data_IF_421126553970
#
_entry.id   IF_421126553970
#
_cell.length_a   1.000
_cell.length_b   1.000
_cell.length_c   1.000
_cell.angle_alpha   90.00
_cell.angle_beta   90.00
_cell.angle_gamma   90.00
#
_symmetry.space_group_name_H-M   'P 1'
#
loop_
_entity.id
_entity.type
_entity.pdbx_description
1 polymer ?
#
# COMPACT_ATOMS: atom_id res chain seq x y z
N UNK A 1 -33.40 6.81 -9.46
CA UNK A 1 -31.96 6.50 -10.79
C UNK A 1 -31.61 5.29 -10.32
N UNK A 2 -31.81 3.79 -11.13
CA UNK A 2 -31.40 2.36 -10.80
C UNK A 2 -30.28 2.61 -10.28
N UNK A 3 -29.62 2.00 -9.76
CA UNK A 3 -28.06 1.43 -9.81
C UNK A 3 -28.15 -0.02 -10.40
N UNK A 4 -27.78 -0.24 -11.74
CA UNK A 4 -27.56 -1.75 -12.19
C UNK A 4 -27.06 -2.22 -10.95
N UNK A 5 -26.65 -2.96 -10.08
CA UNK A 5 -25.65 -3.65 -9.45
C UNK A 5 -25.37 -5.12 -10.82
N UNK A 6 -24.21 -4.98 -11.14
CA UNK A 6 -23.63 -5.50 -12.71
C UNK A 6 -23.22 -6.55 -11.25
N UNK A 7 -23.90 -7.83 -11.34
CA UNK A 7 -23.85 -9.12 -10.42
C UNK A 7 -22.85 -9.86 -11.27
N UNK A 8 -22.17 -10.34 -10.73
CA UNK A 8 -21.37 -11.29 -11.81
C UNK A 8 -21.65 -12.86 -12.09
N UNK A 9 -22.06 -12.79 -13.25
CA UNK A 9 -22.32 -14.64 -13.90
C UNK A 9 -21.55 -15.64 -13.84
N UNK A 10 -19.87 -15.55 -13.31
CA UNK A 10 -19.11 -16.30 -13.24
C UNK A 10 -19.64 -17.17 -11.87
N UNK A 11 -20.06 -17.11 -10.89
CA UNK A 11 -21.02 -18.46 -9.86
C UNK A 11 -21.89 -19.17 -10.52
N UNK A 12 -22.20 -19.61 -11.63
CA UNK A 12 -22.95 -20.38 -12.65
C UNK A 12 -22.11 -21.33 -12.98
N UNK A 13 -20.52 -20.53 -12.76
CA UNK A 13 -19.41 -21.88 -13.04
C UNK A 13 -19.00 -22.58 -12.23
N UNK A 14 -18.69 -23.66 -11.71
CA UNK A 14 -18.51 -24.62 -10.72
C UNK A 14 -16.50 -24.49 -10.86
N UNK A 15 -16.30 -24.44 -11.86
CA UNK A 15 -14.75 -24.61 -12.20
C UNK A 15 -13.92 -23.17 -11.55
N UNK A 16 -14.64 -21.95 -11.44
CA UNK A 16 -14.20 -20.43 -11.26
C UNK A 16 -14.62 -20.26 -9.65
N UNK A 17 -15.50 -20.93 -8.98
CA UNK A 17 -16.15 -21.03 -7.53
C UNK A 17 -14.95 -20.86 -6.77
N UNK A 18 -14.10 -21.67 -6.49
CA UNK A 18 -12.53 -21.18 -5.84
C UNK A 18 -11.93 -19.82 -6.13
N UNK A 19 -11.80 -19.03 -5.37
CA UNK A 19 -10.79 -17.77 -5.66
C UNK A 19 -11.76 -17.10 -6.27
N UNK A 20 -12.44 -17.22 -7.07
CA UNK A 20 -13.45 -16.32 -8.04
C UNK A 20 -13.62 -14.79 -7.75
N UNK A 21 -14.04 -14.87 -6.27
CA UNK A 21 -14.35 -13.54 -5.25
C UNK A 21 -12.92 -12.81 -5.37
N UNK A 22 -11.44 -13.07 -5.16
CA UNK A 22 -10.64 -12.77 -5.52
C UNK A 22 -9.91 -12.16 -6.52
N UNK A 23 -10.50 -12.98 -8.13
CA UNK A 23 -9.59 -12.55 -9.42
C UNK A 23 -11.00 -12.18 -9.78
N UNK A 24 -12.31 -11.91 -8.95
CA UNK A 24 -13.63 -11.19 -10.27
C UNK A 24 -13.55 -9.77 -10.57
N UNK A 25 -13.52 -9.36 -11.67
CA UNK A 25 -13.58 -7.62 -11.55
C UNK A 25 -14.65 -7.26 -11.54
N UNK A 26 -16.11 -7.60 -10.90
CA UNK A 26 -17.13 -7.32 -10.12
C UNK A 26 -17.37 -7.54 -8.32
N UNK A 27 -15.90 -7.75 -8.34
CA UNK A 27 -16.26 -8.34 -6.41
C UNK A 27 -16.19 -6.62 -6.31
N UNK A 28 -16.28 -6.81 -4.98
CA UNK A 28 -16.16 -5.13 -3.55
C UNK A 28 -15.08 -5.57 -3.29
N UNK A 29 -14.44 -4.54 -3.63
CA UNK A 29 -13.58 -3.77 -2.89
C UNK A 29 -13.79 -2.44 -1.99
N UNK A 30 -12.64 -2.27 -0.87
CA UNK A 30 -12.86 -1.38 -0.12
C UNK A 30 -11.48 0.07 -0.09
N UNK A 31 -11.96 0.77 -0.40
CA UNK A 31 -10.40 1.73 0.06
C UNK A 31 -10.28 1.57 1.09
N UNK A 32 -9.30 1.23 1.43
CA UNK A 32 -8.11 1.08 2.78
C UNK A 32 -7.66 2.35 2.85
N UNK A 33 -7.66 3.56 2.56
CA UNK A 33 -7.55 4.85 3.08
C UNK A 33 -7.79 5.00 4.67
N UNK A 34 -7.58 5.65 5.87
CA UNK A 34 -8.29 6.09 7.07
C UNK A 34 -9.57 6.63 6.66
N UNK A 35 -10.49 6.71 7.53
CA UNK A 35 -11.26 7.67 6.88
C UNK A 35 -11.99 7.85 5.75
N UNK A 36 -11.91 6.91 4.66
CA UNK A 36 -12.33 6.82 3.79
C UNK A 36 -13.38 5.22 3.64
N UNK A 37 -14.62 5.65 3.67
CA UNK A 37 -15.60 4.65 3.55
C UNK A 37 -16.49 4.11 1.88
N UNK A 38 -15.19 4.48 1.06
CA UNK A 38 -15.56 3.89 -0.15
C UNK A 38 -15.37 2.74 -0.71
N UNK A 39 -16.38 1.53 -1.18
CA UNK A 39 -16.22 0.65 -1.71
C UNK A 39 -17.10 0.73 -3.49
N UNK A 40 -16.70 -0.24 -3.85
CA UNK A 40 -16.72 -0.66 -5.44
C UNK A 40 -16.11 -1.56 -6.18
N UNK A 41 -16.08 -1.80 -7.41
CA UNK A 41 -15.26 -2.75 -7.92
C UNK A 41 -13.65 -2.17 -7.82
N UNK A 42 -12.83 -3.11 -9.10
CA UNK A 42 -11.51 -2.60 -8.86
C UNK A 42 -11.42 -1.93 -9.70
N UNK A 43 -11.98 -1.70 -11.06
CA UNK A 43 -11.58 -0.43 -11.83
C UNK A 43 -12.46 0.87 -10.90
N UNK A 44 -13.58 0.45 -10.45
CA UNK A 44 -13.56 2.16 -9.56
C UNK A 44 -13.18 2.59 -8.71
N UNK A 45 -12.06 0.94 -7.66
CA UNK A 45 -11.41 1.60 -6.48
C UNK A 45 -10.08 2.67 -7.51
N UNK A 46 -9.22 2.61 -9.03
CA UNK A 46 -8.58 3.49 -9.48
C UNK A 46 -9.14 4.66 -9.67
N UNK A 47 -10.46 4.83 -9.74
CA UNK A 47 -10.88 5.79 -10.26
C UNK A 47 -10.83 6.50 -9.33
N UNK A 48 -11.68 5.85 -7.94
CA UNK A 48 -11.55 6.69 -6.68
C UNK A 48 -10.66 7.22 -6.22
N UNK A 49 -9.55 6.83 -6.13
CA UNK A 49 -8.21 7.02 -5.77
C UNK A 49 -7.63 8.41 -6.59
N UNK A 50 -7.59 8.27 -8.02
CA UNK A 50 -7.48 9.42 -8.59
C UNK A 50 -8.21 10.32 -8.04
N UNK A 51 -9.48 10.31 -8.24
CA UNK A 51 -10.38 11.55 -8.10
C UNK A 51 -10.31 12.17 -6.87
N UNK A 52 -9.87 11.34 -5.69
CA UNK A 52 -10.38 11.70 -3.82
C UNK A 52 -9.18 11.96 -3.26
N UNK A 53 -8.12 11.15 -3.73
CA UNK A 53 -7.36 10.70 -3.19
C UNK A 53 -5.57 11.06 -3.98
N UNK A 54 -5.46 11.49 -4.77
CA UNK A 54 -4.22 12.20 -5.35
C UNK A 54 -3.39 12.39 -5.18
N UNK A 55 -3.64 13.59 -4.50
CA UNK A 55 -2.57 13.87 -3.61
C UNK A 55 -1.55 12.92 -2.69
N UNK A 56 -2.16 11.18 -2.08
CA UNK A 56 -1.34 10.49 -2.00
C UNK A 56 -0.54 9.75 -2.43
N UNK A 57 -0.93 9.82 -4.20
CA UNK A 57 -0.49 8.79 -5.56
C UNK A 57 0.82 9.45 -5.62
N UNK A 58 1.88 8.59 -5.66
CA UNK A 58 3.37 8.84 -5.78
C UNK A 58 3.55 8.25 -7.50
N UNK A 59 3.19 9.09 -8.41
CA UNK A 59 3.63 9.13 -9.94
C UNK A 59 5.01 8.34 -10.36
N UNK A 60 5.96 8.57 -9.00
CA UNK A 60 7.49 8.34 -9.35
C UNK A 60 7.30 6.98 -9.08
N UNK A 61 7.05 5.84 -9.84
CA UNK A 61 7.07 3.85 -10.04
C UNK A 61 7.62 3.64 -9.39
N UNK A 62 9.08 3.88 -8.82
CA UNK A 62 9.80 2.71 -7.88
C UNK A 62 10.32 3.70 -6.78
N UNK A 63 11.04 4.75 -6.80
CA UNK A 63 11.66 5.47 -5.38
C UNK A 63 11.06 6.42 -4.30
N UNK A 64 10.67 6.08 -3.34
CA UNK A 64 10.35 7.87 -2.49
C UNK A 64 10.92 8.04 -1.89
N UNK A 65 11.47 9.00 -1.79
CA UNK A 65 12.49 9.58 -0.42
C UNK A 65 11.47 10.18 0.24
N UNK A 66 11.53 10.11 1.30
CA UNK A 66 10.61 10.87 2.76
C UNK A 66 11.71 11.53 3.64
N UNK A 67 11.10 12.85 3.91
CA UNK A 67 11.86 13.13 4.98
C UNK A 67 11.12 13.16 6.37
N UNK A 68 11.67 12.20 7.08
CA UNK A 68 11.12 11.76 8.54
C UNK A 68 11.38 13.04 9.42
N UNK A 69 12.06 14.28 9.40
CA UNK A 69 11.90 15.51 10.01
C UNK A 69 10.34 16.42 9.85
N UNK A 70 9.98 15.96 8.90
CA UNK A 70 8.37 16.48 9.06
C UNK A 70 7.09 15.77 9.31
N UNK A 71 7.45 14.26 9.61
CA UNK A 71 6.73 13.28 9.78
C UNK A 71 6.35 13.14 11.37
N UNK A 72 6.60 13.81 12.30
CA UNK A 72 6.67 14.08 13.42
C UNK A 72 5.34 13.98 13.75
N UNK A 73 4.64 12.53 14.73
CA UNK A 73 2.81 13.42 15.03
C UNK A 73 2.43 13.04 13.94
N UNK A 74 2.72 12.58 12.60
CA UNK A 74 1.86 12.20 11.64
C UNK A 74 2.02 11.06 10.93
N UNK A 75 0.43 10.69 10.57
CA UNK A 75 0.46 9.63 9.60
C UNK A 75 0.43 10.17 8.94
N UNK A 76 1.34 9.52 7.59
CA UNK A 76 1.26 9.58 6.20
C UNK A 76 1.08 8.74 5.35
N UNK A 77 -0.30 8.96 4.67
CA UNK A 77 -0.38 7.69 3.22
C UNK A 77 -0.12 8.05 2.35
N UNK A 78 1.00 6.54 1.39
CA UNK A 78 1.11 7.07 0.05
C UNK A 78 0.82 5.89 -0.72
N UNK A 79 0.42 6.15 -1.53
CA UNK A 79 -0.55 5.25 -2.83
C UNK A 79 0.74 5.05 -4.02
N UNK A 80 1.04 3.86 -4.51
CA UNK A 80 1.89 3.59 -6.01
C UNK A 80 1.03 2.21 -5.94
N UNK A 81 1.11 2.74 -7.57
CA UNK A 81 0.15 1.99 -8.67
C UNK A 81 0.81 1.15 -9.64
N UNK A 82 0.96 0.32 -9.27
CA UNK A 82 2.10 -0.82 -10.41
C UNK A 82 1.39 -2.02 -10.35
N UNK A 83 1.55 -2.70 -11.35
CA UNK A 83 1.53 -4.45 -11.57
C UNK A 83 0.02 -4.54 -11.25
N UNK A 84 -1.42 -3.83 -11.92
CA UNK A 84 -2.47 -3.84 -11.39
C UNK A 84 -3.33 -3.65 -9.96
N UNK A 85 -2.30 -3.15 -9.03
CA UNK A 85 -2.20 -3.30 -7.67
C UNK A 85 -2.21 -1.47 -7.12
N UNK A 86 -3.23 -1.02 -6.67
CA UNK A 86 -2.49 -0.40 -5.19
C UNK A 86 -2.43 -0.75 -3.80
N UNK A 87 -0.64 -0.26 -3.99
CA UNK A 87 -0.02 -0.52 -2.69
C UNK A 87 -0.01 0.69 -2.01
N UNK A 88 -1.05 0.45 -0.87
CA UNK A 88 -0.81 1.84 0.00
C UNK A 88 0.40 1.50 1.44
N UNK A 89 1.32 2.54 1.57
CA UNK A 89 2.59 2.44 2.33
C UNK A 89 1.81 3.57 3.52
N UNK A 90 1.78 2.67 4.37
CA UNK A 90 1.21 4.03 5.68
C UNK A 90 2.48 3.66 6.69
N UNK A 91 3.42 5.01 6.84
CA UNK A 91 3.88 5.16 8.16
C UNK A 91 3.80 6.01 9.04
N UNK A 92 3.69 5.70 10.66
CA UNK A 92 3.54 6.61 11.92
C UNK A 92 4.98 6.47 12.61
N UNK A 93 5.04 7.68 12.81
CA UNK A 93 6.01 8.16 14.06
C UNK A 93 5.44 8.06 15.67
N UNK A 94 5.27 6.91 16.27
CA UNK A 94 4.57 7.75 17.66
C UNK A 94 5.88 7.49 18.72
N UNK A 95 5.47 7.86 20.23
CA UNK A 95 6.86 8.09 20.98
C UNK A 95 7.76 7.10 21.19
N UNK A 96 7.25 5.84 21.04
CA UNK A 96 7.70 4.74 20.88
C UNK A 96 8.53 3.94 19.66
N UNK A 97 7.83 4.00 18.47
CA UNK A 97 7.85 3.72 17.46
C UNK A 97 8.08 4.15 16.03
N UNK A 98 8.75 3.60 15.19
CA UNK A 98 8.64 4.44 13.59
C UNK A 98 7.60 3.02 12.89
N UNK A 99 6.59 2.52 12.89
CA UNK A 99 6.47 2.00 12.13
C UNK A 99 5.77 1.93 10.40
N UNK A 100 6.10 1.36 9.43
CA UNK A 100 5.56 1.36 8.35
C UNK A 100 4.41 -0.18 7.62
N UNK A 101 3.37 0.21 7.29
CA UNK A 101 2.88 -0.81 7.25
C UNK A 101 2.63 -0.82 5.25
N UNK A 102 2.90 -1.85 4.67
CA UNK A 102 2.16 -2.75 4.09
C UNK A 102 0.81 -3.24 3.50
N UNK A 103 0.21 -2.54 2.67
CA UNK A 103 -0.77 -2.84 2.36
C UNK A 103 -1.29 -3.03 0.83
N UNK A 104 -1.83 -3.70 0.43
CA UNK A 104 -2.06 -3.81 -1.12
C UNK A 104 -3.66 -4.04 -1.94
N UNK A 105 -3.90 -3.70 -2.56
CA UNK A 105 -5.06 -3.91 -2.51
C UNK A 105 -5.35 -4.01 -4.32
N UNK A 106 -5.50 -5.20 -5.27
CA UNK A 106 -5.64 -5.68 -6.52
C UNK A 106 -6.62 -4.74 -7.31
N UNK A 107 -6.11 -4.06 -8.03
CA UNK A 107 -6.92 -3.10 -9.16
C UNK A 107 -7.40 -3.53 -10.29
N UNK A 108 -6.61 -4.43 -10.82
CA UNK A 108 -6.42 -5.46 -11.80
C UNK A 108 -6.90 -6.66 -12.13
N UNK A 109 -7.82 -7.23 -12.94
CA UNK A 109 -7.75 -8.82 -13.47
C UNK A 109 -6.56 -9.29 -14.33
N UNK A 110 -5.47 -9.68 -13.36
CA UNK A 110 -4.16 -10.29 -14.22
C UNK A 110 -4.29 -11.85 -13.91
N UNK A 111 -4.28 -12.33 -15.40
CA UNK A 111 -4.61 -13.64 -15.71
C UNK A 111 -3.45 -14.71 -14.82
N UNK A 112 -2.11 -14.30 -14.52
CA UNK A 112 -0.89 -15.02 -13.98
C UNK A 112 -0.74 -14.66 -12.57
N UNK A 113 -1.65 -14.69 -12.05
CA UNK A 113 -1.39 -14.68 -10.23
C UNK A 113 -1.48 -15.93 -10.01
N UNK A 114 -0.04 -16.22 -9.97
CA UNK A 114 0.69 -17.47 -8.65
C UNK A 114 -0.50 -17.38 -7.10
N UNK A 115 -0.87 -17.90 -6.51
CA UNK A 115 -1.91 -18.09 -5.46
C UNK A 115 -0.55 -17.59 -4.48
N UNK A 116 0.18 -17.52 -4.39
CA UNK A 116 1.51 -16.70 -3.31
C UNK A 116 1.41 -15.48 -3.32
N UNK A 117 1.11 -14.04 -3.85
CA UNK A 117 0.68 -13.45 -3.76
C UNK A 117 1.58 -12.25 -2.80
N UNK A 118 3.21 -13.02 -2.99
CA UNK A 118 3.59 -11.97 -2.88
C UNK A 118 4.72 -11.30 -3.32
N UNK A 119 5.11 -10.28 -2.65
CA UNK A 119 5.82 -8.61 -3.21
C UNK A 119 6.97 -8.03 -2.39
N UNK A 120 7.95 -8.69 -2.72
CA UNK A 120 9.57 -7.69 -2.13
C UNK A 120 9.53 -6.21 -2.09
N UNK A 121 9.98 -5.81 -1.29
CA UNK A 121 9.99 -4.67 -1.09
C UNK A 121 10.83 -4.39 -0.35
N UNK A 122 12.09 -3.61 -0.30
CA UNK A 122 13.40 -2.80 0.36
C UNK A 122 13.31 -1.43 0.91
N UNK A 123 13.38 -0.98 2.37
CA UNK A 123 13.35 -0.19 3.00
C UNK A 123 15.05 0.28 3.38
N UNK A 124 14.92 1.37 2.80
CA UNK A 124 16.28 1.67 2.57
C UNK A 124 16.71 2.97 3.69
N UNK A 125 17.16 2.94 5.06
CA UNK A 125 16.93 4.51 5.97
C UNK A 125 18.43 4.87 5.30
N UNK A 126 18.93 6.35 4.37
CA UNK A 126 19.73 6.50 3.99
C UNK A 126 19.73 8.20 5.07
N UNK A 127 21.35 8.31 5.17
CA UNK A 127 21.62 9.76 5.96
C UNK A 127 22.38 9.66 5.33
N UNK A 128 23.06 11.26 4.64
CA UNK A 128 23.94 12.35 4.11
C UNK A 128 25.22 12.13 5.30
N UNK A 129 26.27 11.24 4.62
CA UNK A 129 27.47 11.15 5.15
C UNK A 129 27.80 10.33 6.58
N UNK A 130 26.62 9.93 7.06
CA UNK A 130 26.30 8.25 8.02
C UNK A 130 27.26 7.52 7.31
N UNK A 131 28.16 6.88 8.64
CA UNK A 131 28.83 5.46 8.24
C UNK A 131 27.26 4.38 8.11
N UNK A 132 26.61 4.64 8.88
CA UNK A 132 25.03 3.97 9.11
C UNK A 132 24.52 3.59 7.90
N UNK A 133 24.74 2.54 6.85
CA UNK A 133 23.58 2.42 5.94
C UNK A 133 22.31 1.71 6.59
N UNK A 134 21.33 1.53 6.88
CA UNK A 134 20.20 0.62 7.43
C UNK A 134 19.39 0.30 6.20
N UNK A 135 19.96 -0.90 5.22
CA UNK A 135 19.03 -1.41 4.39
C UNK A 135 18.30 -2.53 5.09
N UNK A 136 17.70 -2.90 4.31
CA UNK A 136 16.67 -4.49 5.27
C UNK A 136 15.65 -4.49 3.99
N UNK A 137 15.74 -5.73 3.83
CA UNK A 137 14.79 -6.32 2.75
C UNK A 137 13.70 -6.84 3.55
N UNK A 138 12.45 -6.77 2.94
CA UNK A 138 11.40 -7.23 3.97
C UNK A 138 10.28 -8.05 2.77
N UNK A 139 9.68 -8.93 3.29
CA UNK A 139 8.48 -9.88 2.62
C UNK A 139 7.66 -9.71 3.75
N UNK A 140 7.27 -9.51 4.56
CA UNK A 140 6.58 -9.09 5.77
C UNK A 140 5.52 -7.39 5.39
N UNK A 141 4.63 -7.57 5.44
CA UNK A 141 3.26 -6.07 5.34
C UNK A 141 3.82 -5.11 6.34
N UNK A 142 5.10 -5.37 7.39
CA UNK A 142 5.12 -3.95 8.40
C UNK A 142 6.38 -4.17 8.68
N UNK A 143 7.42 -2.90 9.00
CA UNK A 143 8.32 -2.80 9.68
C UNK A 143 8.42 -1.83 10.53
N UNK A 144 8.52 -2.81 11.79
CA UNK A 144 8.37 -1.75 13.28
C UNK A 144 10.02 -1.53 13.67
N UNK A 145 10.46 -0.19 14.10
CA UNK A 145 11.75 0.63 14.75
C UNK A 145 11.48 1.40 15.95
N UNK A 146 12.19 1.09 16.99
CA UNK A 146 12.18 1.87 18.04
C UNK A 146 12.32 2.90 17.85
N UNK A 147 11.99 4.12 18.35
CA UNK A 147 12.32 4.98 17.80
C UNK A 147 13.55 5.66 18.67
N UNK A 148 14.03 5.00 19.77
CA UNK A 148 14.96 4.87 20.74
C UNK A 148 16.38 4.84 19.24
N UNK A 149 15.87 3.81 18.65
CA UNK A 149 16.96 3.46 17.41
C UNK A 149 17.38 4.10 16.62
N UNK A 150 15.76 4.97 15.93
CA UNK A 150 15.62 5.98 15.12
C UNK A 150 16.23 7.50 15.53
N UNK A 151 15.84 7.56 16.22
CA UNK A 151 16.46 8.85 16.99
C UNK A 151 18.28 8.94 17.09
N UNK A 152 18.73 7.55 17.26
CA UNK A 152 20.09 7.74 17.09
C UNK A 152 21.00 7.74 16.14
N UNK A 153 19.92 7.44 14.89
CA UNK A 153 20.41 7.49 13.40
C UNK A 153 20.13 8.55 13.14
N UNK A 154 19.02 9.81 13.16
CA UNK A 154 18.67 10.87 13.48
C UNK A 154 19.29 11.55 13.68
N UNK A 155 19.91 11.70 14.74
CA UNK A 155 20.39 13.05 15.74
C UNK A 155 22.37 12.21 15.89
N UNK A 156 22.47 11.19 14.70
CA UNK A 156 23.92 11.27 14.97
C UNK A 156 24.87 12.48 14.16
N UNK A 157 26.14 12.96 14.76
CA UNK A 157 26.47 14.38 14.39
C UNK A 157 27.09 13.84 12.64
N UNK A 158 27.48 12.90 12.52
CA UNK A 158 28.33 12.17 11.16
C UNK A 158 27.33 12.07 10.08
#
# INVERSE_FOLDING_TARGET
MNSMNYACLCSLNIKYQAGHTLICPYRQVQCNIVGCNWTGTPPGLLKHIHNNHSTCVNNDNVHKILDLSKLLNKTTVLIIIKYGRAFRITYKIDAANFTINFNNTPIDVIPDFTTENKFYYTIQVLKPKSILEYTRSFIDSQLTMEYTVLSKYINDEN
#
